data_IF_454548573027
#
_entry.id   IF_454548573027
#
_cell.length_a   1.000
_cell.length_b   1.000
_cell.length_c   1.000
_cell.angle_alpha   90.00
_cell.angle_beta   90.00
_cell.angle_gamma   90.00
#
_symmetry.space_group_name_H-M   'P 1'
#
loop_
_entity.id
_entity.type
_entity.pdbx_description
1 polymer ?
#
# COMPACT_ATOMS: atom_id res chain seq x y z
N UNK A 1 30.20 -1.91 -19.55
CA UNK A 1 29.82 -1.88 -17.93
C UNK A 1 29.48 -3.33 -17.69
N UNK A 2 28.39 -3.56 -18.16
CA UNK A 2 27.88 -4.85 -17.55
C UNK A 2 29.32 -6.23 -17.70
N UNK A 3 29.74 -6.39 -18.59
CA UNK A 3 31.67 -7.36 -18.91
C UNK A 3 32.28 -6.98 -17.58
N UNK A 4 32.56 -5.30 -17.13
CA UNK A 4 32.90 -4.92 -16.09
C UNK A 4 32.56 -5.40 -14.40
N UNK A 5 31.44 -5.33 -14.90
CA UNK A 5 30.74 -5.57 -13.25
C UNK A 5 30.40 -7.12 -13.18
N UNK A 6 29.94 -7.95 -13.87
CA UNK A 6 30.25 -9.64 -14.40
C UNK A 6 31.78 -9.73 -13.85
N UNK A 7 32.57 -8.80 -14.59
CA UNK A 7 33.60 -9.32 -15.01
C UNK A 7 34.74 -9.03 -12.78
N UNK A 8 34.24 -8.15 -11.97
CA UNK A 8 34.56 -7.95 -10.94
C UNK A 8 33.82 -8.60 -10.02
N UNK A 9 32.80 -9.06 -10.07
CA UNK A 9 32.01 -10.59 -9.68
C UNK A 9 32.01 -11.51 -9.71
N UNK A 10 33.13 -11.87 -10.82
CA UNK A 10 33.53 -13.35 -11.08
C UNK A 10 34.87 -13.56 -10.29
N UNK A 11 35.67 -12.14 -10.59
CA UNK A 11 37.00 -12.16 -10.21
C UNK A 11 37.26 -12.07 -8.46
N UNK A 12 36.30 -11.26 -8.16
CA UNK A 12 35.62 -11.81 -6.49
C UNK A 12 35.68 -13.04 -6.08
N UNK A 13 34.42 -13.91 -7.13
CA UNK A 13 33.99 -14.96 -6.67
C UNK A 13 35.02 -16.50 -6.30
N UNK A 14 36.26 -15.88 -7.59
CA UNK A 14 36.99 -17.13 -7.86
C UNK A 14 38.16 -17.12 -6.91
N UNK A 15 38.58 -15.90 -6.12
CA UNK A 15 39.78 -16.08 -5.45
C UNK A 15 39.47 -15.67 -3.82
N UNK A 16 39.43 -16.75 -3.42
CA UNK A 16 39.98 -17.09 -1.49
C UNK A 16 38.07 -17.25 -0.93
N UNK A 17 37.85 -18.18 -0.23
CA UNK A 17 37.02 -18.01 1.07
C UNK A 17 37.35 -17.06 1.92
N UNK A 18 38.27 -16.88 2.15
CA UNK A 18 38.63 -15.28 3.29
C UNK A 18 38.47 -14.19 2.57
N UNK A 19 38.61 -13.83 1.33
CA UNK A 19 38.38 -12.37 0.75
C UNK A 19 36.83 -12.53 0.06
N UNK A 20 35.92 -13.81 0.21
CA UNK A 20 34.64 -14.01 -0.28
C UNK A 20 33.83 -13.26 0.86
N UNK A 21 34.58 -13.74 2.23
CA UNK A 21 33.69 -13.66 3.36
C UNK A 21 33.86 -12.39 4.07
N UNK A 22 35.32 -11.60 3.79
CA UNK A 22 35.69 -10.35 3.97
C UNK A 22 34.93 -9.34 3.03
N UNK A 23 34.33 -9.66 2.04
CA UNK A 23 34.07 -9.40 0.49
C UNK A 23 32.25 -8.90 1.07
N UNK A 24 32.03 -9.91 1.47
CA UNK A 24 30.52 -10.27 2.25
C UNK A 24 30.14 -9.42 2.90
N UNK A 25 30.92 -9.41 4.33
CA UNK A 25 31.06 -8.47 5.21
C UNK A 25 30.78 -7.02 4.79
N UNK A 26 31.47 -6.30 3.74
CA UNK A 26 32.27 -5.16 3.35
C UNK A 26 30.62 -5.14 2.52
N UNK A 27 30.37 -5.96 1.48
CA UNK A 27 28.70 -6.15 1.01
C UNK A 27 27.78 -5.85 1.83
N UNK A 28 27.62 -6.13 3.01
CA UNK A 28 26.84 -6.36 4.37
C UNK A 28 26.99 -4.78 4.74
N UNK A 29 27.89 -4.32 5.36
CA UNK A 29 27.62 -3.29 5.54
C UNK A 29 27.77 -1.99 4.37
N UNK A 30 27.90 -1.86 3.43
CA UNK A 30 27.70 -0.92 1.91
C UNK A 30 26.38 -1.15 1.74
N UNK A 31 25.74 -2.29 1.78
CA UNK A 31 23.94 -2.77 1.88
C UNK A 31 23.31 -2.20 2.86
N UNK A 32 24.04 -2.59 4.12
CA UNK A 32 23.02 -1.31 5.52
C UNK A 32 22.86 0.48 5.30
N UNK A 33 24.10 0.50 5.00
CA UNK A 33 24.38 2.38 4.49
C UNK A 33 24.16 2.53 3.36
N UNK A 34 23.52 1.92 2.42
CA UNK A 34 22.99 2.00 1.21
C UNK A 34 21.07 2.03 1.75
N UNK A 35 20.72 0.96 2.15
CA UNK A 35 19.65 0.89 2.89
C UNK A 35 18.96 2.50 3.60
N UNK A 36 20.55 3.13 4.72
CA UNK A 36 19.97 3.81 5.53
C UNK A 36 20.01 5.06 4.52
N UNK A 37 20.79 5.12 3.60
CA UNK A 37 20.73 6.55 2.83
C UNK A 37 19.78 6.46 1.85
N UNK A 38 18.89 5.57 1.12
CA UNK A 38 17.77 4.93 0.63
C UNK A 38 17.04 5.60 1.67
N UNK A 39 16.42 5.13 2.85
CA UNK A 39 15.52 5.62 4.08
C UNK A 39 15.55 6.65 4.43
N UNK A 40 17.08 7.57 4.54
CA UNK A 40 17.09 8.48 4.99
C UNK A 40 16.07 10.07 4.19
N UNK A 41 15.70 10.31 3.10
CA UNK A 41 14.81 11.00 2.66
C UNK A 41 13.34 10.15 2.79
N UNK A 42 13.22 8.91 2.87
CA UNK A 42 11.96 8.44 4.06
C UNK A 42 11.63 8.32 5.08
N UNK A 43 12.73 9.18 5.91
CA UNK A 43 12.43 9.42 6.85
C UNK A 43 11.41 10.64 7.25
N UNK A 44 11.56 11.50 6.02
CA UNK A 44 10.83 12.78 6.18
C UNK A 44 9.55 12.46 5.23
N UNK A 45 9.28 12.00 4.33
CA UNK A 45 7.92 11.19 3.90
C UNK A 45 7.35 10.42 4.46
N UNK A 46 8.06 9.72 5.62
CA UNK A 46 6.74 8.82 6.40
C UNK A 46 7.00 9.14 7.74
N UNK A 47 6.37 10.11 8.39
CA UNK A 47 6.36 10.72 10.15
C UNK A 47 5.60 9.13 10.44
N UNK A 48 7.15 8.24 11.33
CA UNK A 48 7.36 6.89 11.68
C UNK A 48 6.23 7.06 13.19
N UNK A 49 5.87 8.36 13.64
CA UNK A 49 4.99 8.39 15.22
C UNK A 49 4.10 8.22 14.72
N UNK A 50 3.20 8.25 13.24
CA UNK A 50 1.30 8.21 13.27
C UNK A 50 1.31 6.56 12.64
N UNK A 51 2.35 5.74 12.15
CA UNK A 51 2.24 4.39 11.83
C UNK A 51 1.97 3.76 13.41
N UNK A 52 3.30 4.22 13.71
CA UNK A 52 2.97 3.45 15.74
C UNK A 52 1.62 3.81 16.00
N UNK A 53 0.99 4.93 16.32
CA UNK A 53 0.21 5.06 16.80
C UNK A 53 -0.90 4.48 15.75
N UNK A 54 -1.21 4.28 14.55
CA UNK A 54 -2.13 3.53 14.09
C UNK A 54 -2.38 2.05 14.76
N UNK A 55 -0.93 1.43 15.01
CA UNK A 55 -1.01 -0.02 15.17
C UNK A 55 -0.58 -0.62 16.40
N UNK A 56 -0.63 0.87 17.20
CA UNK A 56 -0.29 0.15 18.82
C UNK A 56 -1.52 -0.40 19.82
N UNK A 57 -1.25 -1.71 20.05
CA UNK A 57 -2.45 -2.73 20.46
C UNK A 57 -3.39 -3.39 19.36
N UNK A 58 -2.75 -3.41 18.32
CA UNK A 58 -3.52 -3.94 17.10
C UNK A 58 -2.62 -5.73 16.98
N UNK A 59 -3.35 -6.50 16.98
CA UNK A 59 -2.76 -7.88 16.84
C UNK A 59 -1.88 -7.86 15.57
N UNK A 60 -0.61 -8.68 15.35
CA UNK A 60 0.53 -8.76 14.38
C UNK A 60 0.07 -8.73 12.86
N UNK A 61 -0.91 -9.23 13.19
CA UNK A 61 -1.60 -9.83 11.53
C UNK A 61 -2.24 -8.88 10.96
N UNK A 62 -2.74 -8.07 11.70
CA UNK A 62 -3.27 -6.96 10.67
C UNK A 62 -2.30 -5.90 10.28
N UNK A 63 -0.99 -6.19 10.77
CA UNK A 63 -0.02 -5.16 10.47
C UNK A 63 0.61 -6.31 9.06
N UNK A 64 0.20 -7.00 9.06
CA UNK A 64 1.27 -8.60 7.69
C UNK A 64 0.78 -8.02 6.59
N UNK A 65 -0.39 -7.48 6.11
CA UNK A 65 -0.97 -6.83 4.73
C UNK A 65 0.01 -5.87 4.72
N UNK A 66 0.27 -4.99 4.96
CA UNK A 66 1.21 -3.39 5.23
C UNK A 66 2.27 -3.61 4.72
N UNK A 67 2.90 -4.95 5.68
CA UNK A 67 4.31 -5.36 5.38
C UNK A 67 4.82 -5.35 4.31
N UNK A 68 3.90 -6.56 3.70
CA UNK A 68 3.73 -7.37 2.66
C UNK A 68 3.62 -6.57 1.51
N UNK A 69 2.77 -5.35 1.09
CA UNK A 69 2.33 -4.41 0.03
C UNK A 69 3.45 -3.75 -0.12
N UNK A 70 4.07 -2.95 1.00
CA UNK A 70 5.24 -2.30 1.25
C UNK A 70 6.42 -2.79 0.36
N UNK A 71 6.65 -4.55 0.59
CA UNK A 71 7.91 -4.93 0.29
C UNK A 71 7.61 -5.40 -0.91
N UNK A 72 6.39 -5.43 -1.66
CA UNK A 72 6.24 -5.70 -3.09
C UNK A 72 6.74 -4.10 -3.96
N UNK A 73 6.41 -3.23 -3.53
CA UNK A 73 6.48 -2.33 -3.93
C UNK A 73 7.89 -1.82 -3.82
N UNK A 74 8.70 -2.27 -3.02
CA UNK A 74 10.14 -1.91 -2.16
C UNK A 74 11.28 -2.80 -3.69
N UNK A 75 10.55 -3.85 -3.17
CA UNK A 75 11.34 -4.89 -4.55
C UNK A 75 10.98 -4.61 -6.27
N UNK A 76 10.01 -3.89 -6.23
CA UNK A 76 9.70 -3.75 -7.81
C UNK A 76 10.74 -2.47 -8.52
N UNK A 77 11.02 -1.79 -6.79
CA UNK A 77 11.50 -0.47 -6.86
C UNK A 77 13.07 -1.19 -7.16
N UNK A 78 13.21 -1.93 -6.75
CA UNK A 78 15.11 -2.56 -6.59
C UNK A 78 15.32 -3.07 -7.91
N UNK A 79 14.48 -3.99 -8.10
CA UNK A 79 14.74 -4.67 -9.80
C UNK A 79 14.56 -3.39 -10.79
N UNK A 80 14.35 -2.59 -10.58
CA UNK A 80 13.72 -1.70 -11.65
C UNK A 80 15.52 -0.55 -11.93
N UNK A 81 15.80 -0.41 -10.57
CA UNK A 81 17.14 0.49 -10.54
C UNK A 81 17.97 -0.24 -10.84
N UNK A 82 18.49 -1.45 -10.20
CA UNK A 82 19.53 -2.36 -9.78
C UNK A 82 19.56 -2.86 -10.89
N UNK A 83 18.38 -3.90 -11.97
CA UNK A 83 18.70 -4.59 -12.70
C UNK A 83 18.63 -4.27 -14.27
N UNK A 84 17.03 -3.24 -14.13
CA UNK A 84 16.50 -3.46 -15.17
C UNK A 84 17.01 -2.11 -16.29
N UNK A 85 17.32 -0.79 -15.46
CA UNK A 85 18.19 0.29 -16.06
C UNK A 85 19.89 -0.15 -15.96
N UNK A 86 20.17 -0.75 -15.28
CA UNK A 86 21.75 -0.85 -15.85
C UNK A 86 22.15 -1.85 -17.50
N UNK A 87 20.98 -2.60 -17.35
CA UNK A 87 20.59 -3.97 -18.20
C UNK A 87 20.16 -3.24 -19.92
N UNK A 88 19.36 -2.15 -19.72
CA UNK A 88 18.85 -1.24 -20.91
C UNK A 88 19.93 -0.16 -21.10
N UNK A 89 20.58 0.48 -19.76
CA UNK A 89 21.71 1.65 -20.50
C UNK A 89 20.67 2.61 -20.29
N UNK A 90 19.38 2.74 -19.25
CA UNK A 90 18.35 3.94 -19.38
C UNK A 90 19.30 5.04 -18.25
N UNK A 91 19.41 5.82 -18.49
CA UNK A 91 20.17 7.18 -17.35
C UNK A 91 18.53 7.06 -16.36
N UNK A 92 19.15 7.89 -15.42
CA UNK A 92 18.06 8.30 -14.19
C UNK A 92 17.20 9.19 -14.96
N UNK A 93 18.16 10.02 -15.33
CA UNK A 93 17.46 11.65 -16.10
C UNK A 93 16.61 11.36 -17.02
N UNK A 94 16.62 10.05 -17.18
CA UNK A 94 15.51 9.35 -18.95
C UNK A 94 14.04 9.90 -18.35
N UNK A 95 12.94 10.09 -19.40
CA UNK A 95 11.48 10.33 -19.11
C UNK A 95 10.82 9.00 -18.40
N UNK A 96 11.61 8.08 -18.91
CA UNK A 96 10.96 6.53 -18.65
C UNK A 96 11.28 6.62 -17.19
N UNK A 97 12.74 6.52 -16.82
CA UNK A 97 12.97 6.19 -15.18
C UNK A 97 12.45 7.38 -14.41
N UNK A 98 11.98 8.89 -14.93
CA UNK A 98 11.58 9.86 -14.04
C UNK A 98 10.28 9.35 -13.86
N UNK A 99 9.45 9.01 -14.89
CA UNK A 99 8.48 8.11 -14.65
C UNK A 99 7.96 7.39 -13.69
N UNK A 100 8.71 6.30 -14.06
CA UNK A 100 8.65 4.91 -13.01
C UNK A 100 8.79 5.65 -11.59
N UNK A 101 9.99 6.30 -11.29
CA UNK A 101 10.38 6.82 -9.77
C UNK A 101 8.69 7.53 -9.33
N UNK A 102 8.30 8.67 -10.27
CA UNK A 102 7.33 9.37 -9.43
C UNK A 102 6.17 8.31 -9.38
N UNK A 103 5.74 7.23 -10.12
CA UNK A 103 4.79 6.36 -9.89
C UNK A 103 4.71 5.50 -8.86
N UNK A 104 6.15 5.02 -8.25
CA UNK A 104 6.39 4.10 -7.41
C UNK A 104 6.15 5.13 -6.16
N UNK A 105 7.01 6.44 -6.06
CA UNK A 105 6.83 7.54 -5.11
C UNK A 105 5.29 7.42 -4.81
N UNK A 106 4.51 7.95 -5.56
CA UNK A 106 3.15 8.05 -5.77
C UNK A 106 1.88 7.15 -4.69
N UNK A 107 2.11 5.64 -5.31
CA UNK A 107 2.02 4.73 -5.59
C UNK A 107 2.08 4.47 -3.95
N UNK A 108 3.37 4.64 -3.23
CA UNK A 108 3.92 4.43 -1.67
C UNK A 108 2.99 5.35 -0.82
N UNK A 109 3.26 6.92 -1.21
CA UNK A 109 2.25 7.38 -0.71
C UNK A 109 0.80 7.69 -0.54
N UNK A 110 0.26 7.14 -1.63
CA UNK A 110 -1.16 6.79 -1.69
C UNK A 110 -1.21 5.67 -0.91
N UNK A 111 -0.58 4.42 -0.93
CA UNK A 111 -0.62 3.64 0.19
C UNK A 111 -0.77 4.10 1.67
N UNK A 112 0.41 4.65 2.06
CA UNK A 112 0.60 5.50 3.11
C UNK A 112 -0.74 6.09 3.88
N UNK A 113 -1.08 7.05 3.10
CA UNK A 113 -2.52 7.74 3.61
C UNK A 113 -3.19 6.67 3.45
N UNK A 114 -3.55 6.08 2.50
CA UNK A 114 -4.66 4.95 2.91
C UNK A 114 -4.69 3.86 4.29
N UNK A 115 -3.35 3.44 4.46
CA UNK A 115 -3.74 3.15 6.17
C UNK A 115 -3.66 4.03 7.01
N UNK A 116 -3.10 4.88 7.18
CA UNK A 116 -3.00 5.89 8.35
C UNK A 116 -4.35 6.88 8.22
N UNK A 117 -5.34 6.68 7.09
CA UNK A 117 -6.43 7.83 7.28
C UNK A 117 -7.45 7.01 8.16
N UNK A 118 -8.17 7.86 8.86
CA UNK A 118 -9.36 6.72 9.75
C UNK A 118 -10.19 6.61 9.10
N UNK A 119 -10.58 5.06 8.59
CA UNK A 119 -11.87 5.42 7.89
C UNK A 119 -13.61 6.25 8.09
N UNK A 120 -13.06 6.95 9.31
CA UNK A 120 -13.86 7.81 9.42
C UNK A 120 -15.66 7.04 10.52
N UNK A 121 -16.29 7.61 11.10
CA UNK A 121 -16.86 6.74 12.00
C UNK A 121 -18.14 7.23 11.47
N UNK A 122 -19.18 5.76 11.42
CA UNK A 122 -20.93 6.53 10.84
C UNK A 122 -21.16 7.43 11.58
N UNK A 123 -22.15 8.25 11.36
CA UNK A 123 -23.00 9.15 12.28
C UNK A 123 -23.71 8.44 13.16
N UNK A 124 -23.92 8.20 14.20
CA UNK A 124 -25.06 7.77 15.25
C UNK A 124 -26.25 8.12 15.15
N UNK A 125 -26.31 9.65 15.05
CA UNK A 125 -27.47 9.90 14.82
C UNK A 125 -28.47 9.51 13.27
N UNK A 126 -27.14 8.92 12.41
CA UNK A 126 -27.98 8.86 10.89
C UNK A 126 -28.34 7.48 10.46
N UNK A 127 -27.60 6.47 11.39
CA UNK A 127 -27.92 4.96 11.30
C UNK A 127 -28.66 4.56 12.60
N UNK A 128 -28.66 5.13 13.17
CA UNK A 128 -29.70 4.83 14.74
C UNK A 128 -31.15 4.55 13.93
N UNK A 129 -31.58 2.95 13.75
CA UNK A 129 -33.05 3.12 13.59
C UNK A 129 -34.07 4.03 14.15
N UNK A 130 -34.84 4.67 13.16
CA UNK A 130 -36.00 5.48 13.32
C UNK A 130 -36.19 4.71 14.99
N UNK A 131 -36.39 5.54 16.23
CA UNK A 131 -37.24 5.01 17.41
C UNK A 131 -37.93 4.02 17.24
N UNK A 132 -38.43 2.70 17.89
CA UNK A 132 -39.12 1.91 18.33
C UNK A 132 -40.74 2.07 17.89
N UNK A 133 -40.92 3.80 18.09
CA UNK A 133 -42.15 4.39 18.13
C UNK A 133 -42.38 5.04 16.86
N UNK A 134 -41.38 5.65 15.67
CA UNK A 134 -41.51 6.07 14.68
C UNK A 134 -41.56 4.56 13.04
N UNK A 135 -42.61 4.87 12.38
CA UNK A 135 -42.48 4.36 11.13
C UNK A 135 -41.02 4.61 10.55
N UNK A 136 -40.63 3.56 9.95
CA UNK A 136 -39.39 3.57 8.99
C UNK A 136 -39.67 4.16 7.77
N UNK A 137 -38.80 5.35 7.58
CA UNK A 137 -38.79 6.14 6.03
C UNK A 137 -38.94 4.86 4.95
N UNK A 138 -40.21 5.59 4.36
CA UNK A 138 -40.39 4.91 2.87
C UNK A 138 -39.59 4.70 1.87
N UNK A 139 -38.48 5.08 1.93
CA UNK A 139 -37.60 4.87 0.87
C UNK A 139 -37.12 3.18 1.00
N UNK A 140 -36.79 3.20 2.32
CA UNK A 140 -36.68 1.35 2.85
C UNK A 140 -37.29 0.24 2.46
N UNK A 141 -38.70 0.71 2.11
CA UNK A 141 -39.41 -0.32 1.65
C UNK A 141 -39.91 -1.14 0.32
N UNK A 142 -38.37 -0.52 -0.83
CA UNK A 142 -38.37 -1.22 -1.76
C UNK A 142 -38.13 -2.61 -1.24
N UNK A 143 -38.81 -3.57 -1.24
CA UNK A 143 -38.90 -5.04 -0.85
C UNK A 143 -38.85 -6.02 -2.17
N UNK A 144 -37.23 -6.04 -3.02
CA UNK A 144 -37.12 -6.82 -3.93
C UNK A 144 -38.30 -7.85 -3.90
N UNK A 145 -39.19 -8.24 -4.45
CA UNK A 145 -40.04 -9.57 -4.47
C UNK A 145 -39.24 -10.20 -5.10
N UNK A 146 -39.59 -11.91 -4.55
CA UNK A 146 -38.48 -13.16 -4.86
C UNK A 146 -39.00 -13.22 -6.82
N UNK A 147 -39.50 -12.66 -7.52
CA UNK A 147 -39.55 -12.45 -9.15
C UNK A 147 -38.29 -11.45 -9.19
N UNK A 148 -38.29 -10.42 -8.39
CA UNK A 148 -36.97 -9.24 -8.95
C UNK A 148 -38.03 -8.37 -9.37
N UNK A 149 -39.30 -8.11 -9.31
CA UNK A 149 -39.72 -7.13 -9.17
C UNK A 149 -39.75 -6.11 -8.22
N UNK A 150 -39.98 -5.00 -8.56
CA UNK A 150 -39.81 -4.09 -7.81
C UNK A 150 -41.27 -3.89 -7.36
N UNK A 151 -42.06 -4.17 -6.01
CA UNK A 151 -43.11 -3.81 -5.84
C UNK A 151 -44.26 -2.80 -5.83
N UNK A 152 -44.63 -1.79 -6.10
CA UNK A 152 -45.26 -0.47 -5.77
C UNK A 152 -45.42 -0.71 -4.06
N UNK A 153 -45.75 0.61 -3.57
CA UNK A 153 -45.97 0.28 -2.09
C UNK A 153 -47.53 0.50 -2.24
N UNK A 154 -48.08 -0.99 -1.44
CA UNK A 154 -49.37 -0.84 -1.14
C UNK A 154 -49.86 0.59 -0.55
N UNK A 155 -50.68 0.89 -1.40
CA UNK A 155 -51.72 2.10 -1.36
C UNK A 155 -52.68 1.44 -0.51
N UNK A 156 -52.53 1.87 0.78
CA UNK A 156 -54.11 1.44 2.11
C UNK A 156 -54.99 2.69 1.91
N UNK A 157 -55.69 1.78 1.23
CA UNK A 157 -57.31 2.23 1.10
C UNK A 157 -58.29 2.62 2.28
N UNK A 158 -57.81 4.25 2.39
CA UNK A 158 -58.18 4.94 3.20
C UNK A 158 -59.54 4.62 2.92
N UNK A 159 -60.81 3.79 3.36
CA UNK A 159 -62.13 4.23 3.45
C UNK A 159 -62.48 4.95 3.80
N UNK A 160 -62.98 5.99 2.95
CA UNK A 160 -63.89 7.26 3.15
C UNK A 160 -65.26 6.92 4.08
N UNK A 161 -65.22 7.07 5.62
CA UNK A 161 -66.52 6.52 6.33
C UNK A 161 -67.45 7.92 5.99
N UNK A 162 -68.16 7.78 5.45
CA UNK A 162 -69.76 8.64 5.37
C UNK A 162 -70.44 8.90 6.18
#
# INVERSE_FOLDING_TARGET
FLKAMYGILLTCLSATGDALDAALEHLGILMVELVKAIAWPFKWIFPTPEIIRTFKGRPLAMVLPIIFVCNIIMLLYIVYVFCEMPLLGVSLSSFSSIGFHLCSLLAMVSYYKAVVTDPGKIPEDLWSAPSPAGAPPPHLYERKGKDGSIRPPHRGSHQILQ
#
